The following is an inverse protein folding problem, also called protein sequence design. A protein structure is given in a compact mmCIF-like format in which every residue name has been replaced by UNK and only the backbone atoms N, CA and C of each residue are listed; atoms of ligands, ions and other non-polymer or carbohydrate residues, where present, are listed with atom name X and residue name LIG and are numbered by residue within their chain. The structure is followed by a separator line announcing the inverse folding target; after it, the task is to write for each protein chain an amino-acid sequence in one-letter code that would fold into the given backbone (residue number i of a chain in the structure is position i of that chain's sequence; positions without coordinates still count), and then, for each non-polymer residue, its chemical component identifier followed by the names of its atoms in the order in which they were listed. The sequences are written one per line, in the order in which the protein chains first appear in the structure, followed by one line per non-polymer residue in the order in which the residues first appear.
data_IF_807041295751
#
_entry.id   IF_807041295751
#
_cell.length_a   1.000
_cell.length_b   1.000
_cell.length_c   1.000
_cell.angle_alpha   90.00
_cell.angle_beta   90.00
_cell.angle_gamma   90.00
#
_symmetry.space_group_name_H-M   'P 1'
#
loop_
_entity.id
_entity.type
_entity.pdbx_description
1 polymer ?
#
# COMPACT_ATOMS: atom_id res chain seq x y z
N UNK A 1 16.82 -0.14 22.40
CA UNK A 1 15.93 0.56 21.20
C UNK A 1 14.75 0.62 21.21
N UNK A 2 14.36 2.14 20.82
CA UNK A 2 12.96 2.67 20.30
C UNK A 2 12.50 2.45 18.96
N UNK A 3 11.85 2.03 18.56
CA UNK A 3 11.09 2.05 17.15
C UNK A 3 9.96 1.37 16.48
N UNK A 4 10.03 1.17 15.66
CA UNK A 4 9.20 -0.11 15.00
C UNK A 4 9.91 -1.34 14.63
N UNK A 5 9.39 -2.05 13.70
CA UNK A 5 9.07 -3.13 13.23
C UNK A 5 10.79 -3.68 12.97
N UNK A 6 11.13 -3.11 12.00
CA UNK A 6 13.07 -3.24 11.70
C UNK A 6 13.78 -2.93 12.85
N UNK A 7 13.76 -1.48 13.73
CA UNK A 7 14.13 -1.43 14.90
C UNK A 7 14.32 -2.40 15.87
N UNK A 8 12.70 -2.98 16.25
CA UNK A 8 12.80 -3.85 16.80
C UNK A 8 13.53 -5.25 16.64
N UNK A 9 13.69 -5.89 15.35
CA UNK A 9 14.23 -6.99 14.69
C UNK A 9 15.51 -6.90 15.20
N UNK A 10 16.43 -5.70 14.74
CA UNK A 10 17.48 -5.67 14.81
C UNK A 10 17.71 -5.67 16.00
N UNK A 11 16.98 -4.82 17.22
CA UNK A 11 17.37 -5.37 19.01
C UNK A 11 17.45 -6.74 19.02
N UNK A 12 16.52 -7.72 18.31
CA UNK A 12 16.62 -8.92 18.77
C UNK A 12 17.88 -9.22 17.99
N UNK A 13 18.31 -9.25 16.87
CA UNK A 13 19.44 -9.65 16.22
C UNK A 13 21.03 -9.45 17.42
N UNK A 14 20.97 -8.24 17.88
CA UNK A 14 21.71 -7.47 18.57
C UNK A 14 22.00 -8.32 19.99
N UNK A 15 20.90 -8.81 20.72
CA UNK A 15 20.94 -9.11 21.72
C UNK A 15 21.18 -10.69 21.67
N UNK A 16 21.04 -11.47 20.76
CA UNK A 16 21.38 -12.69 20.68
C UNK A 16 22.48 -12.57 20.09
N UNK A 17 23.24 -11.72 19.23
CA UNK A 17 24.93 -11.29 18.80
C UNK A 17 25.59 -11.50 20.32
N UNK A 18 25.25 -10.19 21.81
CA UNK A 18 25.89 -10.31 22.42
C UNK A 18 26.05 -11.08 23.60
N UNK A 19 24.57 -12.44 23.18
CA UNK A 19 24.47 -13.67 23.92
C UNK A 19 25.62 -14.41 23.28
N UNK A 20 25.62 -14.87 22.35
CA UNK A 20 26.03 -15.42 21.71
C UNK A 20 27.74 -15.63 22.25
N UNK A 21 28.12 -13.69 22.06
CA UNK A 21 29.81 -13.49 22.66
C UNK A 21 29.51 -13.26 23.98
N UNK A 22 28.87 -13.71 25.35
CA UNK A 22 29.27 -13.36 26.47
C UNK A 22 29.55 -12.15 27.09
N UNK A 23 28.84 -11.22 26.28
CA UNK A 23 29.63 -9.76 26.39
C UNK A 23 28.98 -8.86 27.71
N UNK A 24 28.05 -9.72 28.26
CA UNK A 24 27.00 -9.64 29.19
C UNK A 24 26.39 -7.80 29.41
N UNK A 25 26.30 -7.35 28.13
CA UNK A 25 24.96 -6.48 27.47
C UNK A 25 23.87 -7.26 27.65
N UNK A 26 22.58 -6.26 27.66
CA UNK A 26 21.20 -7.08 27.43
C UNK A 26 20.94 -5.75 26.55
N UNK A 27 20.20 -5.63 26.03
CA UNK A 27 19.48 -5.33 24.90
C UNK A 27 18.42 -4.92 24.70
N UNK A 28 17.07 -4.22 25.15
CA UNK A 28 15.51 -4.17 25.10
C UNK A 28 15.46 -3.43 24.01
N UNK A 29 14.75 -4.23 23.27
CA UNK A 29 13.31 -3.25 22.27
C UNK A 29 12.20 -2.99 23.26
N UNK A 30 11.79 -1.87 22.39
CA UNK A 30 10.65 -1.16 23.32
C UNK A 30 9.97 -0.38 21.62
N UNK A 31 8.60 -1.43 21.15
CA UNK A 31 8.04 -1.38 20.25
C UNK A 31 7.12 0.20 20.18
N UNK A 32 8.03 0.87 18.61
CA UNK A 32 6.98 2.18 18.86
C UNK A 32 6.30 2.60 17.19
N UNK A 33 4.99 2.41 17.09
CA UNK A 33 5.04 2.20 15.54
C UNK A 33 3.09 3.36 15.88
N UNK A 34 3.17 3.91 14.51
CA UNK A 34 1.68 4.59 14.48
C UNK A 34 0.57 3.51 13.82
N UNK A 35 1.05 2.16 13.64
CA UNK A 35 0.21 1.47 12.41
C UNK A 35 -0.80 1.27 12.94
N UNK A 36 -0.68 -0.03 14.65
CA UNK A 36 -1.00 -0.39 15.34
C UNK A 36 -0.96 -2.16 15.30
N UNK A 37 0.07 -2.17 14.66
CA UNK A 37 0.27 -3.62 14.03
C UNK A 37 1.31 -4.32 15.25
N UNK A 38 2.12 -3.77 16.29
CA UNK A 38 2.59 -4.29 17.36
C UNK A 38 1.75 -3.88 18.75
N UNK A 39 0.52 -4.18 18.27
CA UNK A 39 0.12 -4.44 19.55
C UNK A 39 -0.44 -5.94 19.74
N UNK A 40 0.13 -6.11 21.44
CA UNK A 40 0.03 -7.68 21.96
C UNK A 40 -0.82 -7.52 23.50
N UNK A 41 -0.83 -8.49 24.42
CA UNK A 41 -0.93 -8.58 25.55
C UNK A 41 -0.22 -8.09 26.51
N UNK A 42 1.01 -7.59 26.05
CA UNK A 42 1.62 -6.77 26.76
C UNK A 42 1.70 -5.05 26.29
N UNK A 43 1.55 -4.74 25.54
CA UNK A 43 1.09 -3.48 24.85
C UNK A 43 -0.48 -3.08 23.99
N UNK A 44 -1.09 -2.61 24.64
CA UNK A 44 -2.40 -2.44 24.87
C UNK A 44 -2.45 -1.31 23.63
N UNK A 45 -1.61 -0.31 23.77
CA UNK A 45 -1.98 0.69 22.72
C UNK A 45 -0.60 0.91 21.90
N UNK A 46 -0.93 1.13 20.68
CA UNK A 46 0.18 1.93 20.35
C UNK A 46 0.77 2.96 20.11
N UNK A 47 2.20 3.23 20.62
CA UNK A 47 2.53 5.24 20.61
C UNK A 47 1.80 6.10 19.54
N UNK A 48 1.22 6.58 19.48
CA UNK A 48 0.89 7.54 18.39
C UNK A 48 -0.26 6.89 17.34
N UNK A 49 -0.74 6.14 17.82
CA UNK A 49 -1.62 5.39 16.88
C UNK A 49 -3.23 6.58 17.06
N UNK A 50 -3.65 6.81 18.01
CA UNK A 50 -4.95 7.89 18.56
C UNK A 50 -4.51 9.07 17.56
N UNK A 51 -3.12 9.73 17.79
CA UNK A 51 -2.58 11.16 17.22
C UNK A 51 -3.02 11.21 15.65
N UNK A 52 -2.24 10.13 15.43
CA UNK A 52 -2.28 10.07 13.68
C UNK A 52 -3.53 10.16 13.36
N UNK A 53 -4.56 9.01 14.01
CA UNK A 53 -5.79 8.56 13.62
C UNK A 53 -6.92 10.32 13.63
N UNK A 54 -6.82 11.14 14.74
CA UNK A 54 -7.27 12.25 15.13
C UNK A 54 -7.05 13.64 13.71
N UNK A 55 -5.72 13.22 13.80
CA UNK A 55 -5.23 14.42 12.45
C UNK A 55 -5.65 13.48 11.28
N UNK A 56 -5.69 12.51 10.89
CA UNK A 56 -6.28 11.84 9.63
C UNK A 56 -7.60 12.04 9.39
N UNK A 57 -8.54 12.06 10.33
CA UNK A 57 -9.75 12.21 10.50
C UNK A 57 -10.17 13.55 10.21
N UNK A 58 -9.84 14.56 11.24
CA UNK A 58 -10.02 16.01 10.66
C UNK A 58 -9.43 16.29 9.42
N UNK A 59 -8.39 16.21 8.90
CA UNK A 59 -8.24 16.33 7.27
C UNK A 59 -8.97 15.31 6.10
N UNK A 60 -9.31 14.58 6.21
CA UNK A 60 -10.22 13.65 5.76
C UNK A 60 -11.48 14.15 5.43
N UNK A 61 -12.34 14.55 6.82
CA UNK A 61 -13.21 15.50 7.05
C UNK A 61 -13.52 16.63 6.38
N UNK A 62 -12.49 17.91 6.53
CA UNK A 62 -12.54 18.51 5.74
C UNK A 62 -12.94 18.28 4.09
N UNK A 63 -11.84 17.47 3.79
CA UNK A 63 -12.24 16.81 2.38
C UNK A 63 -13.42 16.79 1.72
N UNK A 64 -13.60 15.68 2.96
CA UNK A 64 -15.37 15.29 2.76
C UNK A 64 -16.05 16.79 2.80
N UNK A 65 -16.24 17.85 3.44
CA UNK A 65 -17.17 18.94 2.94
C UNK A 65 -16.69 19.76 2.30
N UNK A 66 -15.41 19.82 1.61
CA UNK A 66 -15.29 20.60 0.20
C UNK A 66 -15.89 19.64 -0.96
N UNK A 67 -15.68 18.21 -0.93
CA UNK A 67 -16.11 17.21 -1.64
C UNK A 67 -17.55 17.76 -1.78
N UNK A 68 -18.32 17.74 -0.38
CA UNK A 68 -20.09 17.64 -0.81
C UNK A 68 -20.30 19.39 -0.87
N UNK A 69 -19.40 20.37 -0.91
CA UNK A 69 -19.78 21.70 -1.25
C UNK A 69 -19.64 21.97 -2.69
N UNK A 70 -18.60 21.14 -3.63
CA UNK A 70 -18.40 21.61 -4.69
C UNK A 70 -18.75 20.61 -5.38
N UNK A 71 -19.57 19.28 -5.04
CA UNK A 71 -20.47 18.24 -5.62
C UNK A 71 -19.87 17.65 -7.44
N UNK A 72 -18.28 17.80 -6.88
CA UNK A 72 -17.15 17.47 -8.09
C UNK A 72 -15.92 16.85 -7.67
N UNK A 73 -15.74 15.64 -8.53
CA UNK A 73 -14.29 15.23 -8.21
C UNK A 73 -14.54 13.82 -7.13
N UNK A 74 -13.88 12.70 -7.44
CA UNK A 74 -13.18 11.94 -6.43
C UNK A 74 -12.32 11.74 -5.82
N UNK A 75 -12.18 11.93 -4.68
CA UNK A 75 -10.78 11.88 -3.47
C UNK A 75 -10.47 10.48 -3.26
N UNK A 76 -9.40 9.97 -3.67
CA UNK A 76 -8.18 8.95 -3.40
C UNK A 76 -7.14 9.15 -2.82
N UNK A 77 -7.16 8.56 -1.36
CA UNK A 77 -7.09 9.37 -0.18
C UNK A 77 -5.85 7.72 0.28
N UNK A 78 -4.81 7.98 0.05
CA UNK A 78 -3.76 7.15 0.81
C UNK A 78 -3.49 7.46 2.33
N UNK A 79 -3.79 6.66 3.20
CA UNK A 79 -3.59 6.41 4.98
C UNK A 79 -2.29 5.67 5.10
N UNK A 80 -1.34 6.01 5.83
CA UNK A 80 -0.18 5.12 6.22
C UNK A 80 -0.85 3.72 7.30
N UNK A 81 -0.07 2.76 7.45
CA UNK A 81 -0.16 1.47 7.73
C UNK A 81 0.07 0.58 6.25
N UNK A 82 1.48 0.07 6.22
CA UNK A 82 1.71 -1.12 5.54
C UNK A 82 1.67 -2.75 6.02
N UNK A 83 1.65 -2.67 7.03
CA UNK A 83 1.47 -4.61 7.20
C UNK A 83 -0.24 -4.31 8.05
N UNK A 84 -0.92 -3.24 8.69
CA UNK A 84 -2.14 -3.74 8.87
C UNK A 84 -3.34 -2.35 8.36
N UNK A 85 -4.34 -2.35 8.20
CA UNK A 85 -5.56 -1.42 7.95
C UNK A 85 -5.69 -0.79 9.01
N UNK A 86 -5.55 -1.05 9.76
CA UNK A 86 -6.20 -0.14 11.38
C UNK A 86 -6.15 1.36 11.37
N UNK A 87 -5.19 2.13 11.07
CA UNK A 87 -5.72 3.93 10.93
C UNK A 87 -6.34 3.55 9.51
N UNK A 88 -6.32 2.76 8.64
CA UNK A 88 -8.04 3.54 7.12
C UNK A 88 -9.24 3.40 8.01
N UNK A 89 -9.08 1.94 8.71
CA UNK A 89 -10.59 1.52 9.48
C UNK A 89 -10.90 2.03 10.92
N UNK A 90 -9.79 2.89 11.18
CA UNK A 90 -10.63 3.83 12.68
C UNK A 90 -10.82 5.15 11.64
N UNK A 91 -10.25 5.67 11.03
CA UNK A 91 -10.64 7.32 9.97
C UNK A 91 -11.49 6.94 9.57
N UNK A 92 -12.11 5.69 8.70
CA UNK A 92 -13.54 5.97 8.08
C UNK A 92 -14.58 5.10 8.94
N UNK A 93 -14.63 4.64 10.50
CA UNK A 93 -15.53 4.52 11.60
C UNK A 93 -15.82 6.15 12.17
N UNK A 94 -14.70 6.94 12.12
CA UNK A 94 -15.07 8.72 12.17
C UNK A 94 -15.30 9.75 11.15
N UNK A 95 -14.93 9.09 10.29
CA UNK A 95 -15.09 10.05 8.98
C UNK A 95 -16.50 9.84 8.14
N UNK A 96 -16.76 8.49 7.74
CA UNK A 96 -17.63 7.85 7.16
C UNK A 96 -17.68 7.67 5.65
N UNK A 97 -16.52 7.26 5.21
CA UNK A 97 -16.14 7.90 3.72
C UNK A 97 -17.11 6.63 2.48
N UNK A 98 -17.09 7.55 1.40
CA UNK A 98 -17.68 6.63 0.73
C UNK A 98 -17.27 5.21 0.12
N UNK A 99 -16.46 5.01 0.39
CA UNK A 99 -15.03 3.73 0.52
C UNK A 99 -14.41 4.02 1.63
N UNK A 100 -14.23 2.63 1.81
CA UNK A 100 -12.63 2.23 2.41
C UNK A 100 -12.27 0.97 2.05
N UNK A 101 -11.05 0.36 1.78
CA UNK A 101 -10.53 -0.56 1.56
C UNK A 101 -9.48 -0.85 2.82
N UNK A 102 -9.55 -2.27 3.20
CA UNK A 102 -9.03 -3.07 4.08
C UNK A 102 -8.59 -4.06 3.25
N UNK A 103 -7.16 -3.59 3.51
CA UNK A 103 -6.10 -5.04 2.90
C UNK A 103 -6.43 -6.15 3.45
N UNK A 104 -6.61 -6.55 4.23
CA UNK A 104 -7.11 -7.57 5.33
C UNK A 104 -8.24 -8.59 5.02
N UNK A 105 -9.09 -7.71 4.18
CA UNK A 105 -10.62 -8.58 3.49
C UNK A 105 -10.26 -8.61 2.14
N UNK A 106 -9.47 -7.74 1.37
CA UNK A 106 -8.72 -8.20 -0.11
C UNK A 106 -8.10 -9.43 0.27
N UNK A 107 -6.69 -9.81 1.03
CA UNK A 107 -5.90 -11.49 1.06
C UNK A 107 -7.31 -12.14 1.66
N UNK A 108 -8.00 -12.33 2.59
CA UNK A 108 -9.56 -13.07 2.65
C UNK A 108 -10.22 -13.52 1.90
N UNK A 109 -10.59 -12.50 1.22
CA UNK A 109 -11.58 -12.32 -0.15
C UNK A 109 -10.32 -13.23 -1.33
N UNK A 110 -9.33 -13.28 -1.37
CA UNK A 110 -8.68 -13.36 -2.55
C UNK A 110 -8.87 -12.44 -4.12
N UNK A 111 -8.89 -10.94 -3.47
CA UNK A 111 -9.51 -10.38 -4.53
C UNK A 111 -8.28 -10.25 -5.50
N UNK A 112 -8.65 -10.07 -7.14
CA UNK A 112 -7.52 -9.44 -8.08
C UNK A 112 -7.75 -7.66 -7.53
N UNK A 113 -6.39 -7.32 -8.39
CA UNK A 113 -6.55 -5.87 -8.49
C UNK A 113 -7.62 -4.96 -9.22
N UNK A 114 -8.04 -6.24 -10.35
CA UNK A 114 -9.33 -5.54 -11.72
C UNK A 114 -10.65 -5.86 -10.41
N UNK A 115 -10.77 -6.75 -9.49
CA UNK A 115 -11.89 -6.88 -8.70
C UNK A 115 -11.68 -5.27 -7.53
N UNK A 116 -10.88 -5.19 -7.08
CA UNK A 116 -10.39 -3.92 -6.32
C UNK A 116 -11.71 -2.73 -7.50
N UNK A 117 -10.68 -2.56 -8.50
CA UNK A 117 -11.05 -1.35 -9.08
C UNK A 117 -13.01 -1.85 -10.21
N UNK A 118 -13.00 -2.73 -9.98
CA UNK A 118 -14.52 -2.98 -10.43
C UNK A 118 -15.25 -2.42 -8.88
N UNK A 119 -15.51 -3.49 -7.86
CA UNK A 119 -15.65 -2.45 -6.92
C UNK A 119 -15.88 -0.79 -6.51
N UNK A 120 -14.93 -0.52 -6.69
CA UNK A 120 -14.85 1.08 -6.56
C UNK A 120 -15.44 1.71 -7.82
N UNK A 121 -15.55 1.05 -9.06
CA UNK A 121 -16.32 2.02 -10.04
C UNK A 121 -17.62 1.57 -9.90
N UNK A 122 -17.95 0.48 -10.01
CA UNK A 122 -19.81 0.16 -9.60
C UNK A 122 -20.01 1.27 -8.23
N UNK A 123 -19.62 1.71 -7.25
CA UNK A 123 -19.79 2.35 -6.41
C UNK A 123 -20.19 3.77 -6.80
N UNK A 124 -18.94 4.09 -7.70
CA UNK A 124 -18.85 5.50 -8.31
C UNK A 124 -19.94 5.37 -9.38
N UNK A 125 -20.52 4.52 -10.37
CA UNK A 125 -21.15 4.73 -10.86
C UNK A 125 -22.73 4.73 -10.56
N UNK A 126 -23.31 3.89 -9.26
CA UNK A 126 -24.08 3.80 -9.06
C UNK A 126 -24.67 5.68 -8.21
N UNK A 127 -23.68 5.99 -7.66
CA UNK A 127 -23.34 7.11 -6.93
C UNK A 127 -23.90 8.36 -8.02
N UNK A 128 -22.81 8.26 -9.12
CA UNK A 128 -23.17 9.08 -10.03
C UNK A 128 -25.12 8.96 -11.01
N UNK A 129 -25.70 8.05 -11.08
CA UNK A 129 -26.90 7.54 -11.43
C UNK A 129 -27.55 7.95 -10.16
N UNK A 130 -27.49 8.29 -8.92
CA UNK A 130 -27.98 8.69 -8.32
C UNK A 130 -27.96 10.17 -8.25
N UNK A 131 -27.06 11.21 -8.94
CA UNK A 131 -26.86 12.75 -8.81
C UNK A 131 -25.93 12.76 -7.87
N UNK A 132 -24.90 11.84 -7.03
CA UNK A 132 -24.08 12.00 -6.46
C UNK A 132 -22.58 11.89 -7.00
N UNK A 133 -22.03 12.26 -7.94
CA UNK A 133 -20.82 11.78 -8.66
C UNK A 133 -19.90 12.62 -8.14
N UNK A 134 -19.38 12.51 -6.66
CA UNK A 134 -18.35 12.92 -6.05
C UNK A 134 -18.24 12.25 -4.56
N UNK A 135 -16.92 11.61 -4.12
CA UNK A 135 -16.65 11.21 -2.90
C UNK A 135 -15.40 10.71 -2.51
N UNK A 136 -15.27 10.25 -1.51
CA UNK A 136 -13.88 9.74 -1.24
C UNK A 136 -13.83 8.49 -0.68
N UNK A 137 -12.54 8.08 -1.11
CA UNK A 137 -12.18 6.53 -1.07
C UNK A 137 -10.80 6.41 -0.47
N UNK A 138 -10.56 5.62 1.10
CA UNK A 138 -9.92 5.23 2.07
C UNK A 138 -8.79 4.54 1.43
N UNK A 139 -7.65 4.51 1.29
CA UNK A 139 -7.16 3.53 0.67
C UNK A 139 -5.76 3.17 1.93
N UNK A 140 -5.31 1.96 2.28
CA UNK A 140 -3.96 1.72 3.02
C UNK A 140 -2.82 1.67 2.27
N UNK A 141 -1.86 2.28 2.59
CA UNK A 141 -0.58 2.09 1.93
C UNK A 141 -0.24 1.05 1.72
N UNK A 142 -0.22 -0.18 2.23
CA UNK A 142 0.08 -1.57 2.27
C UNK A 142 -0.86 -2.04 1.73
N UNK A 143 -1.87 -1.56 0.69
CA UNK A 143 -2.88 -2.66 0.13
C UNK A 143 -2.51 -3.43 -0.84
N UNK A 144 -1.03 -2.68 -2.02
CA UNK A 144 -0.77 -3.70 -2.95
C UNK A 144 0.44 -4.88 -2.47
N UNK A 145 0.91 -5.04 -1.37
CA UNK A 145 1.29 -6.55 -1.12
C UNK A 145 0.40 -7.06 -0.06
N UNK A 146 -1.27 -7.03 -0.23
CA UNK A 146 -2.38 -8.02 0.29
C UNK A 146 -2.88 -8.62 -0.92
N UNK A 147 -2.89 -8.05 -2.46
CA UNK A 147 -3.62 -8.30 -3.55
C UNK A 147 -2.44 -9.90 -3.75
N UNK A 148 -2.79 -11.13 -3.91
CA UNK A 148 -1.93 -12.18 -3.91
C UNK A 148 -1.13 -12.31 -5.17
N UNK A 149 -1.40 -12.02 -6.43
CA UNK A 149 -0.91 -11.46 -7.97
C UNK A 149 0.45 -10.78 -7.68
N UNK A 150 -0.30 -9.29 -6.97
CA UNK A 150 1.35 -8.49 -6.89
C UNK A 150 1.96 -8.66 -5.56
N UNK A 151 1.49 -9.29 -4.81
CA UNK A 151 2.65 -10.17 -3.49
C UNK A 151 3.80 -11.26 -4.09
N UNK A 152 3.28 -12.02 -5.23
CA UNK A 152 4.37 -12.70 -5.91
C UNK A 152 5.17 -12.25 -7.03
N UNK A 153 4.31 -10.79 -7.59
CA UNK A 153 5.03 -10.36 -8.64
C UNK A 153 5.96 -9.48 -7.43
N UNK A 154 5.93 -9.06 -6.66
CA UNK A 154 7.06 -8.41 -6.03
C UNK A 154 8.13 -9.07 -4.99
N UNK A 155 7.22 -10.42 -4.42
CA UNK A 155 8.38 -11.45 -4.29
C UNK A 155 9.76 -11.86 -5.11
N UNK A 156 9.34 -12.16 -7.02
CA UNK A 156 9.87 -12.19 -8.00
C UNK A 156 10.45 -11.13 -8.38
N UNK A 157 10.46 -10.19 -8.50
CA UNK A 157 10.88 -8.83 -8.54
C UNK A 157 11.75 -8.57 -7.69
N UNK A 158 12.14 -9.01 -6.02
CA UNK A 158 13.01 -8.68 -5.22
C UNK A 158 14.05 -9.48 -5.71
N UNK A 159 13.96 -10.89 -5.37
CA UNK A 159 14.70 -12.15 -5.77
C UNK A 159 15.49 -11.65 -7.13
N UNK A 160 14.92 -11.28 -8.28
CA UNK A 160 15.50 -11.16 -9.72
C UNK A 160 16.44 -9.70 -9.30
N UNK A 161 16.03 -8.64 -9.08
CA UNK A 161 16.68 -7.35 -8.82
C UNK A 161 17.78 -7.58 -7.35
N UNK A 162 17.22 -8.07 -6.68
CA UNK A 162 19.03 -9.07 -5.81
C UNK A 162 20.21 -9.45 -6.46
N UNK A 163 19.76 -10.33 -7.13
CA UNK A 163 20.73 -11.50 -8.31
C UNK A 163 21.29 -10.51 -9.27
N UNK A 164 20.53 -9.02 -9.53
CA UNK A 164 21.09 -9.03 -11.10
C UNK A 164 21.21 -7.14 -11.25
N UNK A 165 21.37 -6.68 -9.97
CA UNK A 165 21.32 -4.95 -9.76
C UNK A 165 22.02 -4.49 -10.60
N UNK A 166 23.43 -4.88 -10.67
CA UNK A 166 24.38 -4.35 -11.48
C UNK A 166 24.15 -4.14 -12.74
N UNK A 167 23.40 -5.35 -13.42
CA UNK A 167 23.27 -5.90 -14.85
C UNK A 167 21.85 -4.73 -15.28
N UNK A 168 20.83 -4.55 -14.16
CA UNK A 168 19.64 -3.88 -14.78
C UNK A 168 19.99 -2.12 -14.46
N UNK A 169 21.15 -1.98 -13.45
CA UNK A 169 21.11 -0.51 -13.41
C UNK A 169 22.21 0.08 -14.61
N UNK A 170 22.92 -1.08 -15.63
CA UNK A 170 23.68 -0.48 -16.89
C UNK A 170 22.45 -0.47 -18.02
N UNK A 171 21.68 -0.97 -17.48
CA UNK A 171 20.58 -0.82 -18.73
C UNK A 171 19.86 0.40 -19.01
N UNK A 172 20.12 1.35 -20.27
CA UNK A 172 18.95 2.62 -20.28
C UNK A 172 17.70 2.45 -20.14
N UNK A 173 16.94 2.83 -19.28
CA UNK A 173 16.01 3.19 -18.74
C UNK A 173 14.86 2.93 -19.37
N UNK A 174 14.93 3.37 -21.47
CA UNK A 174 13.98 3.26 -21.55
C UNK A 174 13.73 0.93 -22.10
N UNK A 175 14.57 0.75 -21.62
CA UNK A 175 14.58 -0.84 -22.58
C UNK A 175 14.25 -1.88 -20.75
N UNK A 176 14.45 -0.62 -19.70
CA UNK A 176 14.70 -1.80 -18.31
C UNK A 176 13.01 -2.23 -18.19
N UNK A 177 12.32 -2.03 -18.95
CA UNK A 177 10.55 -2.49 -18.74
C UNK A 177 10.30 -3.85 -19.49
N UNK A 178 11.00 -3.66 -20.78
CA UNK A 178 11.24 -4.96 -21.45
C UNK A 178 12.14 -5.77 -20.96
N UNK A 179 13.22 -5.46 -20.07
CA UNK A 179 14.33 -6.69 -19.72
C UNK A 179 13.48 -7.16 -18.70
N UNK A 180 13.11 -6.58 -17.73
CA UNK A 180 12.66 -7.24 -16.59
C UNK A 180 11.16 -7.96 -17.32
N UNK A 181 10.45 -7.76 -18.23
CA UNK A 181 9.23 -8.49 -18.66
C UNK A 181 10.15 -9.90 -19.22
N UNK A 182 11.10 -9.52 -19.81
CA UNK A 182 12.25 -10.58 -20.10
C UNK A 182 12.52 -12.15 -19.24
N UNK A 183 12.24 -11.68 -17.81
CA UNK A 183 12.89 -12.34 -17.13
C UNK A 183 12.21 -12.76 -16.08
N UNK A 184 10.91 -12.05 -15.86
CA UNK A 184 10.05 -12.83 -14.75
C UNK A 184 9.09 -14.36 -15.64
N UNK A 185 8.33 -14.72 -14.35
CA UNK A 185 7.67 -15.83 -14.99
C UNK A 185 6.22 -15.09 -15.81
N UNK A 186 5.94 -16.34 -16.75
CA UNK A 186 4.62 -15.55 -17.39
C UNK A 186 3.81 -14.96 -17.24
N UNK A 187 3.12 -15.61 -16.23
CA UNK A 187 2.08 -14.76 -15.00
C UNK A 187 2.25 -13.24 -14.72
N UNK A 188 3.70 -13.38 -13.79
CA UNK A 188 4.14 -11.93 -13.15
C UNK A 188 4.54 -10.95 -14.51
N UNK A 189 5.11 -11.72 -15.72
CA UNK A 189 5.53 -10.38 -16.93
C UNK A 189 3.77 -10.33 -17.44
N UNK A 190 2.67 -10.91 -17.26
CA UNK A 190 1.88 -10.37 -17.93
C UNK A 190 1.23 -8.92 -16.92
N UNK A 191 1.32 -9.80 -15.43
CA UNK A 191 0.91 -8.52 -14.66
C UNK A 191 1.78 -7.06 -14.82
N UNK A 192 2.63 -7.58 -15.02
CA UNK A 192 3.74 -6.44 -14.57
C UNK A 192 3.20 -5.33 -15.99
N UNK A 193 3.60 -6.12 -16.81
CA UNK A 193 3.21 -5.28 -18.75
C UNK A 193 1.91 -4.49 -18.86
N UNK A 194 0.88 -4.82 -17.90
CA UNK A 194 -0.34 -4.85 -17.61
C UNK A 194 -0.41 -3.21 -16.57
N UNK A 195 0.47 -3.16 -15.68
CA UNK A 195 0.55 -2.02 -14.60
C UNK A 195 1.08 -0.75 -15.91
N UNK A 196 0.24 0.47 -15.46
CA UNK A 196 0.79 2.05 -15.43
C UNK A 196 2.21 2.28 -15.69
N UNK A 197 2.94 2.67 -16.21
CA UNK A 197 4.38 2.92 -16.55
C UNK A 197 5.06 3.66 -15.17
N UNK A 198 4.42 4.60 -14.86
CA UNK A 198 4.54 5.03 -13.24
C UNK A 198 5.05 4.03 -12.18
N UNK A 199 4.32 3.28 -12.11
CA UNK A 199 3.76 1.98 -10.66
C UNK A 199 5.33 1.04 -10.97
N UNK A 200 5.02 0.22 -12.32
CA UNK A 200 5.71 -0.21 -12.56
C UNK A 200 7.27 0.09 -12.71
N UNK A 201 7.83 1.63 -12.97
CA UNK A 201 8.94 2.31 -12.45
C UNK A 201 9.28 1.87 -11.12
N UNK A 202 8.30 2.71 -10.37
CA UNK A 202 8.22 2.09 -8.41
C UNK A 202 8.87 1.20 -8.32
N UNK A 203 7.85 -0.15 -8.48
CA UNK A 203 7.95 -1.02 -8.06
C UNK A 203 9.88 -1.68 -8.37
N UNK A 204 10.50 -1.27 -9.86
CA UNK A 204 11.81 -1.52 -10.23
C UNK A 204 13.07 -1.09 -9.63
N UNK A 205 12.57 0.83 -9.17
CA UNK A 205 14.04 1.58 -8.96
C UNK A 205 13.67 2.06 -7.45
N UNK A 206 12.72 1.85 -6.73
CA UNK A 206 12.66 2.08 -5.31
C UNK A 206 12.57 1.05 -3.96
N UNK A 207 14.61 1.21 -3.66
CA UNK A 207 14.42 -0.31 -3.06
C UNK A 207 14.75 0.72 -1.29
N UNK A 208 14.72 -0.21 -0.61
CA UNK A 208 15.06 -0.03 0.99
C UNK A 208 16.64 -0.61 1.01
N UNK A 209 17.37 0.05 2.41
CA UNK A 209 18.39 -0.76 2.47
C UNK A 209 18.81 -2.33 2.10
N UNK A 210 17.76 -3.31 2.35
CA UNK A 210 17.75 -4.51 2.33
C UNK A 210 17.66 -5.02 0.83
N UNK A 211 17.25 -3.69 -0.05
CA UNK A 211 16.70 -4.54 -1.23
C UNK A 211 15.01 -4.89 -1.81
N UNK A 212 14.33 -4.76 -0.59
CA UNK A 212 13.29 -4.70 -1.20
C UNK A 212 12.42 -3.36 -2.00
N UNK A 213 11.41 -3.74 -2.20
CA UNK A 213 10.81 -2.55 -3.24
C UNK A 213 10.15 -1.83 -1.61
N UNK A 214 10.22 -0.43 -1.66
CA UNK A 214 9.47 0.58 -0.62
C UNK A 214 8.34 0.72 -0.69
N UNK A 215 7.53 0.04 -0.60
CA UNK A 215 6.00 -0.15 -0.68
C UNK A 215 5.41 1.42 -0.11
N UNK A 216 5.56 2.13 0.88
CA UNK A 216 5.40 3.55 1.12
C UNK A 216 5.70 4.24 -0.64
N UNK A 217 6.57 4.30 -1.47
CA UNK A 217 6.76 5.04 -2.19
C UNK A 217 5.95 4.71 -3.28
N UNK A 218 4.79 3.87 -3.73
CA UNK A 218 4.43 3.09 -4.80
C UNK A 218 3.03 3.85 -4.78
N UNK A 219 2.59 4.70 -5.54
CA UNK A 219 1.22 5.46 -6.01
C UNK A 219 0.07 4.76 -5.71
N UNK A 220 -0.49 3.82 -5.03
CA UNK A 220 -1.60 3.56 -5.09
C UNK A 220 -2.62 3.60 -5.12
N UNK A 221 -2.76 4.95 -4.53
CA UNK A 221 -3.92 6.06 -4.79
C UNK A 221 -4.10 6.33 -6.49
N UNK A 222 -3.20 6.51 -6.94
CA UNK A 222 -3.03 7.30 -7.86
C UNK A 222 -3.66 6.13 -8.96
N UNK A 223 -2.64 5.06 -9.09
CA UNK A 223 -3.10 3.59 -9.70
C UNK A 223 -4.41 3.15 -10.21
N UNK A 224 -4.86 3.07 -8.34
CA UNK A 224 -6.78 2.76 -8.67
C UNK A 224 -7.46 4.00 -9.14
N UNK A 225 -6.89 5.26 -8.92
CA UNK A 225 -7.94 6.49 -9.58
C UNK A 225 -7.80 6.21 -11.06
N UNK A 226 -6.31 6.14 -12.14
CA UNK A 226 -6.71 5.63 -13.52
C UNK A 226 -6.69 4.30 -13.67
N UNK A 227 -6.99 3.43 -13.11
CA UNK A 227 -7.49 2.08 -13.41
C UNK A 227 -9.49 2.21 -13.68
N UNK A 228 -9.44 3.05 -12.46
CA UNK A 228 -11.41 3.24 -11.92
C UNK A 228 -11.52 4.29 -13.44
N UNK A 229 -11.19 4.96 -13.67
CA UNK A 229 -11.11 6.38 -14.76
C UNK A 229 -11.38 5.80 -16.24
N UNK A 230 -10.60 4.30 -16.39
CA UNK A 230 -10.35 3.65 -17.89
C UNK A 230 -11.36 2.73 -17.78
N UNK A 231 -11.66 2.47 -16.26
CA UNK A 231 -13.17 1.60 -16.51
C UNK A 231 -14.38 2.10 -16.25
N UNK A 232 -14.64 2.98 -16.12
CA UNK A 232 -16.02 4.20 -15.73
C UNK A 232 -15.98 4.04 -17.65
N UNK A 233 -14.57 4.64 -18.64
CA UNK A 233 -14.61 5.42 -19.52
C UNK A 233 -15.14 4.54 -20.77
N UNK A 234 -15.03 2.93 -20.59
CA UNK A 234 -14.93 2.06 -21.17
C UNK A 234 -16.64 1.54 -20.89
N UNK A 235 -16.98 1.72 -19.90
CA UNK A 235 -18.33 1.33 -19.58
C UNK A 235 -19.85 2.08 -20.22
N UNK A 236 -18.85 3.72 -20.44
CA UNK A 236 -19.78 4.75 -20.92
C UNK A 236 -20.13 4.89 -21.92
N UNK A 237 -18.94 3.97 -23.12
CA UNK A 237 -19.05 3.96 -24.41
C UNK A 237 -19.66 2.59 -24.85
N UNK A 238 -20.30 2.10 -24.19
CA UNK A 238 -20.66 0.25 -24.15
C UNK A 238 -22.09 0.61 -23.91
N UNK A 239 -22.67 1.68 -23.44
CA UNK A 239 -24.15 1.84 -23.11
C UNK A 239 -25.06 3.24 -23.83
#
# INVERSE_FOLDING_TARGET
IIGGDDSNTNACVLAEYYAAKNCGVQVIGCPKTIDGDLKNDMIETSFGFDTACKTYAEVIGNIERDCNSARKYWHFIKLMGRSASHIALECALQVQPNICIISEEVEAKNMSLDDIVTYIAQVVADRAAAGNNFGTVLIPEGLIEFIPAMKRLIAELNDFLAANGDEFNSIKRSKQRDYIISKLSPENAAIYASLPEGVARQLSLDRDPHGNVQVSLIETEKLLSEMVGTKLACLLYTS
#
